data_IF_190959154524
#
_entry.id   IF_190959154524
#
_cell.length_a   1.000
_cell.length_b   1.000
_cell.length_c   1.000
_cell.angle_alpha   90.00
_cell.angle_beta   90.00
_cell.angle_gamma   90.00
#
_symmetry.space_group_name_H-M   'P 1'
#
loop_
_entity.id
_entity.type
_entity.pdbx_description
1 polymer ?
#
# COMPACT_ATOMS: atom_id res chain seq x y z
N UNK A 1 -9.64 50.18 5.75
CA UNK A 1 -10.08 51.78 7.16
C UNK A 1 -11.11 52.79 6.27
N UNK A 2 -12.38 52.52 6.63
CA UNK A 2 -13.06 53.69 6.20
C UNK A 2 -12.51 55.46 6.48
N UNK A 3 -13.15 55.92 5.71
CA UNK A 3 -12.14 57.15 5.20
C UNK A 3 -12.45 58.17 6.49
N UNK A 4 -13.34 57.82 7.14
CA UNK A 4 -13.62 59.03 8.47
C UNK A 4 -13.54 58.43 9.68
N UNK A 5 -12.53 57.04 9.57
CA UNK A 5 -12.65 55.99 10.87
C UNK A 5 -11.15 56.26 12.01
N UNK A 6 -10.28 56.68 10.93
CA UNK A 6 -8.83 56.62 11.65
C UNK A 6 -8.61 57.15 13.05
N UNK A 7 -9.74 58.19 13.59
CA UNK A 7 -9.24 58.96 15.09
C UNK A 7 -9.65 57.50 15.91
N UNK A 8 -11.01 57.15 15.71
CA UNK A 8 -11.75 55.73 15.98
C UNK A 8 -11.00 54.91 16.39
N UNK A 9 -9.95 54.57 15.03
CA UNK A 9 -9.10 53.26 15.48
C UNK A 9 -7.95 53.69 16.56
N UNK A 10 -7.46 55.09 16.35
CA UNK A 10 -6.11 55.16 17.63
C UNK A 10 -6.76 55.30 18.66
N UNK A 11 -8.10 55.60 19.20
CA UNK A 11 -8.50 55.62 20.23
C UNK A 11 -9.04 54.40 21.35
N UNK A 12 -10.01 53.94 20.08
CA UNK A 12 -10.36 52.76 21.09
C UNK A 12 -9.61 51.49 20.40
N UNK A 13 -9.13 51.41 19.52
CA UNK A 13 -8.68 49.94 18.40
C UNK A 13 -6.81 50.35 19.47
N UNK A 14 -6.48 50.61 19.77
CA UNK A 14 -4.97 50.72 20.48
C UNK A 14 -3.88 51.15 19.36
N UNK A 15 -4.07 52.09 18.12
CA UNK A 15 -3.29 52.67 16.92
C UNK A 15 -2.98 51.77 16.25
N UNK A 16 -1.72 51.25 16.39
CA UNK A 16 -0.56 50.28 15.12
C UNK A 16 -0.97 48.99 15.98
N UNK A 17 -1.31 49.17 16.98
CA UNK A 17 -1.69 47.01 17.65
C UNK A 17 -2.83 46.61 16.68
N UNK A 18 -3.72 47.14 16.71
CA UNK A 18 -5.14 46.72 16.40
C UNK A 18 -5.56 45.54 15.52
N UNK A 19 -4.45 45.18 14.72
CA UNK A 19 -4.62 43.92 14.45
C UNK A 19 -4.15 42.91 15.21
N UNK A 20 -3.61 43.11 15.69
CA UNK A 20 -2.95 42.20 17.26
C UNK A 20 -3.99 42.08 18.38
N UNK A 21 -4.32 42.91 18.76
CA UNK A 21 -5.59 42.94 19.76
C UNK A 21 -6.92 42.86 19.59
N UNK A 22 -7.46 43.31 18.52
CA UNK A 22 -8.80 43.48 18.21
C UNK A 22 -9.16 42.13 17.08
N UNK A 23 -8.26 41.97 15.85
CA UNK A 23 -8.34 41.18 14.67
C UNK A 23 -8.44 39.67 15.02
N UNK A 24 -6.78 39.67 15.31
CA UNK A 24 -6.31 38.44 15.66
C UNK A 24 -7.22 36.89 16.40
N UNK A 25 -6.97 37.64 17.32
CA UNK A 25 -7.79 36.46 18.41
C UNK A 25 -8.97 35.98 18.02
N UNK A 26 -10.36 36.96 17.45
CA UNK A 26 -11.45 36.45 17.02
C UNK A 26 -11.32 35.42 15.90
N UNK A 27 -10.03 36.17 14.96
CA UNK A 27 -10.16 35.21 13.58
C UNK A 27 -9.31 33.89 13.52
N UNK A 28 -8.44 33.76 14.72
CA UNK A 28 -7.83 32.53 15.15
C UNK A 28 -8.58 31.53 16.16
N UNK A 29 -10.21 32.16 16.33
CA UNK A 29 -11.05 31.20 16.98
C UNK A 29 -12.36 30.74 15.89
N UNK A 30 -12.53 31.42 14.98
CA UNK A 30 -13.17 31.67 14.26
C UNK A 30 -12.51 30.48 12.87
N UNK A 31 -11.14 30.89 12.64
CA UNK A 31 -10.86 29.25 11.63
C UNK A 31 -10.25 27.85 12.65
N UNK A 32 -10.38 28.14 13.96
CA UNK A 32 -10.34 26.73 14.51
C UNK A 32 -11.56 26.06 15.04
N UNK A 33 -12.59 27.29 14.90
CA UNK A 33 -13.66 26.60 14.70
C UNK A 33 -14.48 25.50 13.82
N UNK A 34 -14.32 26.52 12.77
CA UNK A 34 -14.09 26.21 11.18
C UNK A 34 -13.41 24.96 10.94
N UNK A 35 -12.22 24.39 11.32
CA UNK A 35 -11.20 23.63 10.37
C UNK A 35 -11.55 22.51 11.77
N UNK A 36 -12.08 22.39 13.03
CA UNK A 36 -12.27 21.39 13.99
C UNK A 36 -13.66 20.23 13.61
N UNK A 37 -14.36 20.93 12.29
CA UNK A 37 -15.47 19.79 11.84
C UNK A 37 -14.94 19.56 10.42
N UNK A 38 -13.98 19.57 10.09
CA UNK A 38 -12.98 18.85 8.76
C UNK A 38 -12.01 17.76 9.38
N UNK A 39 -11.88 16.51 8.55
CA UNK A 39 -10.66 15.67 8.48
C UNK A 39 -9.41 16.12 7.85
N UNK A 40 -8.30 15.92 8.68
CA UNK A 40 -6.94 15.97 7.85
C UNK A 40 -7.19 16.40 6.59
N UNK A 41 -7.97 15.03 5.99
CA UNK A 41 -8.05 15.04 4.72
C UNK A 41 -8.61 15.84 3.82
N UNK A 42 -9.83 16.55 4.37
CA UNK A 42 -10.98 17.37 3.91
C UNK A 42 -10.59 18.65 4.07
N UNK A 43 -9.61 19.02 5.02
CA UNK A 43 -9.48 20.38 4.83
C UNK A 43 -8.42 20.86 3.63
N UNK A 44 -7.46 20.02 2.87
CA UNK A 44 -7.30 20.16 1.57
C UNK A 44 -8.16 20.54 0.57
N UNK A 45 -9.49 19.64 0.21
CA UNK A 45 -10.20 19.88 -0.40
C UNK A 45 -11.15 20.79 -0.40
N UNK A 46 -11.46 20.91 1.07
CA UNK A 46 -12.91 22.07 1.06
C UNK A 46 -11.93 23.27 1.67
N UNK A 47 -10.62 23.34 1.58
CA UNK A 47 -10.16 24.71 2.01
C UNK A 47 -10.62 26.32 1.61
N UNK A 48 -11.02 26.10 0.18
CA UNK A 48 -12.03 27.22 -0.42
C UNK A 48 -13.29 27.71 0.76
N UNK A 49 -13.81 26.23 0.61
CA UNK A 49 -15.43 26.50 1.60
C UNK A 49 -15.18 27.19 2.64
N UNK A 50 -14.31 26.51 3.37
CA UNK A 50 -13.69 26.96 5.04
C UNK A 50 -12.94 28.47 5.20
N UNK A 51 -11.97 28.86 3.87
CA UNK A 51 -11.90 30.15 3.77
C UNK A 51 -12.99 30.86 3.63
N UNK A 52 -13.98 30.70 2.58
CA UNK A 52 -15.89 31.31 2.31
C UNK A 52 -16.56 31.54 4.11
N UNK A 53 -16.41 30.36 4.73
CA UNK A 53 -17.35 30.38 6.01
C UNK A 53 -16.54 31.11 6.72
N UNK A 54 -15.21 31.09 7.11
CA UNK A 54 -14.48 31.98 8.35
C UNK A 54 -14.48 33.54 7.71
N UNK A 55 -14.68 33.57 5.94
CA UNK A 55 -14.85 35.34 5.91
C UNK A 55 -15.75 35.89 5.86
N UNK A 56 -16.73 34.91 6.02
CA UNK A 56 -18.50 35.55 5.94
C UNK A 56 -18.47 36.14 7.65
N UNK A 57 -18.08 35.03 8.80
CA UNK A 57 -17.87 35.06 9.80
C UNK A 57 -16.96 36.53 10.27
N UNK A 58 -16.04 36.69 9.47
CA UNK A 58 -14.95 37.79 10.04
C UNK A 58 -15.56 38.61 9.22
N UNK A 59 -16.61 38.95 8.23
CA UNK A 59 -16.85 40.46 8.02
C UNK A 59 -18.25 40.72 8.63
N UNK A 60 -18.55 39.88 9.14
CA UNK A 60 -19.90 40.01 9.75
C UNK A 60 -19.11 40.58 11.48
N UNK A 61 -18.33 39.85 12.05
CA UNK A 61 -17.89 40.66 12.85
C UNK A 61 -17.07 41.93 12.94
N UNK A 62 -16.79 42.37 11.73
CA UNK A 62 -15.96 43.26 10.87
C UNK A 62 -16.95 44.91 10.86
N UNK A 63 -18.52 44.14 10.98
CA UNK A 63 -19.23 45.41 10.51
C UNK A 63 -19.78 46.26 11.54
N UNK A 64 -19.61 45.87 12.64
CA UNK A 64 -19.14 46.81 13.66
C UNK A 64 -18.41 48.27 14.01
N UNK A 65 -17.08 47.11 13.31
CA UNK A 65 -16.05 47.92 13.44
C UNK A 65 -15.46 48.99 12.40
N UNK A 66 -14.70 49.82 12.37
CA UNK A 66 -14.39 50.72 11.07
C UNK A 66 -13.67 50.29 10.69
N UNK A 67 -13.38 48.64 10.29
CA UNK A 67 -12.19 48.25 9.31
C UNK A 67 -12.93 47.25 8.52
N UNK A 68 -12.64 47.73 7.26
CA UNK A 68 -13.29 46.67 6.05
C UNK A 68 -11.85 45.60 5.27
N UNK A 69 -12.92 44.39 5.34
CA UNK A 69 -12.04 43.38 4.90
C UNK A 69 -12.19 43.31 2.97
N UNK A 70 -10.82 43.49 2.80
CA UNK A 70 -10.34 43.67 1.44
C UNK A 70 -10.05 42.69 0.83
N UNK A 71 -9.21 41.54 1.60
CA UNK A 71 -9.05 40.22 1.32
C UNK A 71 -8.46 39.10 2.23
N UNK A 72 -9.36 38.42 2.68
CA UNK A 72 -8.79 37.23 3.49
C UNK A 72 -8.08 35.72 2.86
N UNK A 73 -6.63 35.83 2.83
CA UNK A 73 -6.27 34.55 2.59
C UNK A 73 -5.86 33.60 3.68
N UNK A 74 -6.48 32.68 3.58
CA UNK A 74 -5.79 31.31 4.17
C UNK A 74 -4.45 31.01 4.49
N UNK A 75 -3.73 30.91 4.93
CA UNK A 75 -2.37 30.50 4.72
C UNK A 75 -2.00 29.54 5.85
N UNK A 76 -0.83 28.64 5.44
CA UNK A 76 -0.83 27.04 6.11
C UNK A 76 -1.30 27.05 7.23
N UNK A 77 -2.49 25.66 7.49
CA UNK A 77 -3.57 25.60 8.86
C UNK A 77 -2.43 24.19 9.72
N UNK A 78 -1.29 25.12 10.59
CA UNK A 78 -0.90 24.19 11.42
C UNK A 78 -1.67 23.73 12.44
N UNK A 79 -1.56 22.41 12.48
CA UNK A 79 -2.27 21.24 13.17
C UNK A 79 -1.40 21.50 14.67
N UNK A 80 -2.13 21.73 15.86
CA UNK A 80 -1.54 21.32 17.22
C UNK A 80 -0.89 19.53 17.23
N UNK A 81 0.13 19.35 17.75
CA UNK A 81 1.30 18.24 17.59
C UNK A 81 0.90 16.69 17.73
N UNK A 82 -0.14 17.13 18.66
CA UNK A 82 -1.06 15.83 19.22
C UNK A 82 -1.83 15.64 18.44
N UNK A 83 -2.86 16.26 17.66
CA UNK A 83 -3.81 15.67 16.45
C UNK A 83 -2.98 14.93 15.29
N UNK A 84 -2.01 16.08 14.72
CA UNK A 84 -0.83 15.67 13.91
C UNK A 84 -0.40 14.13 13.71
N UNK A 85 -0.29 13.97 15.00
CA UNK A 85 0.81 13.06 15.52
C UNK A 85 -0.59 11.29 15.44
N UNK A 86 -1.42 11.59 15.69
CA UNK A 86 -2.48 10.64 16.30
C UNK A 86 -3.49 10.03 14.84
N UNK A 87 -3.50 11.41 14.04
CA UNK A 87 -3.74 11.17 12.25
C UNK A 87 -2.72 10.05 11.75
N UNK A 88 -1.30 10.32 11.69
CA UNK A 88 -0.40 9.84 11.00
C UNK A 88 -0.12 8.44 11.47
N UNK A 89 -0.25 8.23 13.17
CA UNK A 89 -0.43 6.69 13.60
C UNK A 89 -1.58 5.91 13.04
N UNK A 90 -2.74 6.74 13.13
CA UNK A 90 -3.91 6.10 12.40
C UNK A 90 -3.39 5.81 11.01
N UNK A 91 -2.85 6.34 10.14
CA UNK A 91 -2.73 6.35 8.97
C UNK A 91 -1.47 5.14 8.69
N UNK A 92 -0.48 5.30 9.55
CA UNK A 92 0.23 4.35 8.94
C UNK A 92 -0.41 2.71 9.50
N UNK A 93 -1.09 2.80 10.63
CA UNK A 93 -2.35 1.55 11.36
C UNK A 93 -2.73 0.98 10.00
N UNK A 94 -2.88 1.79 9.49
CA UNK A 94 -4.35 1.45 8.22
C UNK A 94 -3.46 0.64 7.04
N UNK A 95 -2.36 1.54 6.57
CA UNK A 95 -1.42 0.99 5.48
C UNK A 95 -0.63 -0.59 6.13
N UNK A 96 -0.29 -0.15 6.97
CA UNK A 96 0.01 -1.83 7.52
C UNK A 96 -0.64 -2.94 7.84
N UNK A 97 -2.14 -2.63 8.36
CA UNK A 97 -2.89 -3.24 7.65
C UNK A 97 -3.35 -4.16 6.38
N UNK A 98 -3.50 -3.05 5.36
CA UNK A 98 -3.55 -3.28 3.85
C UNK A 98 -2.89 -4.29 3.49
N UNK A 99 -1.27 -3.35 3.95
CA UNK A 99 0.06 -4.31 3.52
C UNK A 99 -0.42 -5.91 4.11
N UNK A 100 -1.07 -6.03 5.76
CA UNK A 100 -1.05 -7.17 6.38
C UNK A 100 -2.13 -8.46 4.93
N UNK A 101 -3.23 -7.42 4.81
CA UNK A 101 -4.13 -8.67 3.84
C UNK A 101 -3.47 -8.64 2.66
N UNK A 102 -2.97 -7.92 1.56
CA UNK A 102 -2.12 -8.15 0.99
C UNK A 102 -0.93 -9.77 0.91
N UNK A 103 -0.26 -9.65 2.13
CA UNK A 103 0.49 -10.15 2.25
C UNK A 103 -0.06 -12.18 2.55
N UNK A 104 -1.52 -11.79 3.22
CA UNK A 104 -2.40 -12.94 3.32
C UNK A 104 -2.48 -13.56 2.15
N UNK A 105 -3.08 -12.51 1.04
CA UNK A 105 -3.86 -12.92 0.01
C UNK A 105 -2.31 -13.83 -1.69
N UNK A 106 -1.64 -12.89 -1.25
CA UNK A 106 -0.32 -13.37 -1.82
C UNK A 106 -0.41 -15.11 -1.49
N UNK A 107 0.12 -15.20 -0.29
CA UNK A 107 0.32 -16.42 0.84
C UNK A 107 -0.45 -17.44 0.40
N UNK A 108 -1.85 -17.52 0.17
CA UNK A 108 -3.07 -17.93 -0.18
C UNK A 108 -2.80 -18.46 -1.78
N UNK A 109 -2.59 -17.49 -2.25
CA UNK A 109 -1.89 -18.08 -4.04
C UNK A 109 -1.09 -18.61 -4.06
N UNK A 110 0.36 -18.51 -3.34
CA UNK A 110 1.19 -19.31 -3.43
C UNK A 110 1.00 -20.36 -2.91
N UNK A 111 0.14 -20.64 -1.74
CA UNK A 111 -0.22 -22.48 -1.46
C UNK A 111 -1.04 -23.05 -2.55
N UNK A 112 -2.03 -22.32 -3.17
CA UNK A 112 -2.99 -22.60 -4.38
C UNK A 112 -1.36 -23.24 -5.51
N UNK A 113 -0.82 -22.53 -5.81
CA UNK A 113 0.15 -22.69 -6.71
C UNK A 113 1.01 -24.15 -6.49
N UNK A 114 1.46 -24.31 -5.09
CA UNK A 114 1.70 -25.44 -4.78
C UNK A 114 1.73 -26.41 -4.86
N UNK A 115 -0.33 -26.87 -4.27
CA UNK A 115 -0.96 -27.67 -4.67
C UNK A 115 -1.03 -27.88 -6.29
N UNK A 116 -1.04 -27.26 -7.25
CA UNK A 116 -1.49 -27.68 -8.28
C UNK A 116 -0.34 -28.21 -9.10
N UNK A 117 1.00 -27.67 -9.00
CA UNK A 117 2.21 -28.32 -9.06
C UNK A 117 2.25 -29.33 -8.40
N UNK A 118 1.99 -29.67 -7.14
CA UNK A 118 1.94 -31.18 -6.74
C UNK A 118 1.12 -32.09 -7.26
N UNK A 119 0.11 -31.40 -7.76
CA UNK A 119 -1.05 -32.46 -8.87
C UNK A 119 -0.22 -32.83 -9.98
N UNK A 120 0.51 -31.94 -10.77
CA UNK A 120 1.14 -31.75 -11.85
C UNK A 120 1.97 -32.83 -11.75
N UNK A 121 2.70 -32.73 -11.02
CA UNK A 121 4.18 -34.07 -10.68
C UNK A 121 3.36 -35.21 -10.42
N UNK A 122 2.32 -35.19 -9.71
CA UNK A 122 1.73 -36.88 -9.08
C UNK A 122 0.89 -37.22 -10.83
N UNK A 123 -0.01 -36.99 -11.32
CA UNK A 123 -0.31 -36.97 -12.82
C UNK A 123 0.53 -37.40 -13.74
N UNK A 124 1.60 -36.63 -13.80
CA UNK A 124 2.96 -36.46 -14.91
C UNK A 124 3.30 -38.18 -14.33
N UNK A 125 3.85 -38.54 -13.19
CA UNK A 125 4.06 -40.05 -12.17
C UNK A 125 3.19 -41.27 -12.51
N UNK A 126 1.86 -41.11 -11.98
CA UNK A 126 0.81 -41.74 -13.09
C UNK A 126 1.05 -42.26 -14.10
N UNK A 127 0.99 -41.14 -14.99
CA UNK A 127 1.09 -41.50 -16.39
C UNK A 127 2.43 -41.99 -16.93
N UNK A 128 3.48 -42.11 -16.57
CA UNK A 128 4.76 -42.10 -16.96
C UNK A 128 4.98 -43.68 -15.94
N UNK A 129 4.30 -44.19 -15.17
CA UNK A 129 3.83 -45.36 -13.94
C UNK A 129 3.30 -46.11 -15.21
N UNK A 130 1.99 -46.06 -15.82
CA UNK A 130 1.91 -46.38 -16.80
C UNK A 130 2.11 -47.04 -17.68
N UNK A 131 2.60 -46.32 -18.39
CA UNK A 131 3.51 -46.43 -19.40
C UNK A 131 4.83 -47.43 -19.46
N UNK A 132 5.21 -47.47 -18.54
CA UNK A 132 6.18 -48.68 -17.78
C UNK A 132 6.12 -50.31 -17.95
N UNK A 133 5.84 -50.74 -18.34
CA UNK A 133 5.37 -51.91 -18.98
C UNK A 133 7.08 -53.23 -19.06
N UNK A 134 6.86 -54.19 -18.74
CA UNK A 134 8.35 -54.73 -18.08
C UNK A 134 9.29 -54.44 -19.56
N UNK A 135 8.20 -54.87 -20.74
CA UNK A 135 9.29 -54.73 -22.19
C UNK A 135 9.30 -53.01 -22.20
N UNK A 136 8.69 -52.40 -22.21
CA UNK A 136 9.53 -50.70 -22.42
C UNK A 136 10.48 -50.73 -21.38
N UNK A 137 10.81 -51.05 -19.83
CA UNK A 137 11.65 -51.17 -19.51
C UNK A 137 13.11 -51.77 -20.12
N UNK A 138 12.69 -53.37 -20.41
CA UNK A 138 13.84 -53.72 -20.75
C UNK A 138 14.27 -53.60 -22.16
N UNK A 139 13.09 -53.22 -23.05
CA UNK A 139 14.20 -52.12 -24.10
C UNK A 139 14.79 -50.85 -23.67
N UNK A 140 14.44 -49.85 -23.11
CA UNK A 140 15.15 -48.77 -22.90
C UNK A 140 16.77 -49.19 -22.05
N UNK A 141 16.50 -50.65 -21.49
CA UNK A 141 17.61 -51.18 -20.75
C UNK A 141 18.96 -51.62 -22.01
N UNK A 142 18.12 -52.03 -23.01
CA UNK A 142 19.01 -52.95 -24.32
C UNK A 142 18.95 -51.42 -24.90
N UNK A 143 18.60 -50.30 -25.46
CA UNK A 143 19.14 -49.08 -25.51
C UNK A 143 20.28 -48.30 -24.99
N UNK A 144 20.19 -47.73 -23.60
CA UNK A 144 20.96 -47.90 -22.77
C UNK A 144 22.13 -48.24 -22.98
N UNK A 145 22.54 -50.14 -23.11
CA UNK A 145 23.68 -50.97 -23.23
C UNK A 145 24.05 -50.31 -24.97
N UNK A 146 23.22 -50.20 -25.89
CA UNK A 146 23.82 -49.87 -26.91
C UNK A 146 24.60 -48.22 -27.02
N UNK A 147 23.98 -47.90 -26.92
CA UNK A 147 24.42 -46.51 -26.32
C UNK A 147 25.61 -46.58 -25.79
N UNK A 148 25.89 -47.28 -24.27
CA UNK A 148 27.11 -47.33 -23.70
C UNK A 148 28.26 -47.84 -24.60
N UNK A 149 28.01 -48.97 -25.21
CA UNK A 149 28.88 -49.81 -26.23
C UNK A 149 29.04 -49.29 -27.10
N UNK A 150 27.97 -48.32 -28.04
CA UNK A 150 28.74 -47.17 -28.93
C UNK A 150 29.40 -46.23 -28.69
N UNK A 151 29.56 -45.69 -27.39
CA UNK A 151 30.40 -44.72 -27.05
C UNK A 151 31.98 -44.71 -27.06
N UNK A 152 32.44 -44.04 -27.57
CA UNK A 152 33.80 -43.91 -27.71
C UNK A 152 34.78 -43.83 -26.57
N UNK A 153 34.48 -43.81 -25.46
CA UNK A 153 35.18 -44.13 -24.00
C UNK A 153 34.56 -45.09 -23.59
N UNK A 154 34.32 -46.12 -23.20
CA UNK A 154 34.27 -46.99 -22.95
C UNK A 154 35.35 -48.66 -23.11
N UNK A 155 35.93 -48.44 -21.81
CA UNK A 155 36.84 -49.67 -22.14
C UNK A 155 36.29 -51.28 -21.64
N UNK A 156 35.61 -51.15 -20.51
CA UNK A 156 34.53 -52.26 -19.96
C UNK A 156 33.02 -52.14 -19.38
N UNK A 157 32.08 -52.87 -19.78
CA UNK A 157 30.87 -52.72 -19.16
C UNK A 157 30.30 -53.72 -18.85
N UNK A 158 30.17 -53.19 -17.45
CA UNK A 158 29.52 -54.40 -16.15
C UNK A 158 28.17 -54.53 -16.23
N UNK A 159 27.48 -55.36 -16.65
CA UNK A 159 26.01 -55.58 -16.74
C UNK A 159 25.22 -56.78 -16.67
N UNK A 160 25.07 -56.52 -14.69
CA UNK A 160 24.56 -57.58 -14.06
C UNK A 160 22.85 -58.40 -15.06
N UNK A 161 23.18 -59.58 -14.99
CA UNK A 161 22.29 -60.06 -15.86
C UNK A 161 21.90 -61.45 -14.61
N UNK A 162 20.30 -61.53 -15.16
CA UNK A 162 19.48 -62.34 -14.33
C UNK A 162 19.37 -63.72 -14.84
N UNK A 163 19.34 -64.96 -14.22
CA UNK A 163 19.35 -66.01 -14.51
C UNK A 163 19.26 -66.85 -16.11
N UNK A 164 18.78 -65.78 -16.90
CA UNK A 164 18.32 -65.61 -18.24
C UNK A 164 19.10 -65.07 -18.99
N UNK A 165 20.43 -64.21 -18.94
CA UNK A 165 21.36 -62.96 -19.43
C UNK A 165 20.16 -62.13 -19.75
N UNK A 166 18.72 -62.24 -19.30
CA UNK A 166 18.06 -60.92 -18.92
C UNK A 166 18.70 -59.38 -17.69
N UNK A 167 19.03 -58.52 -18.22
CA UNK A 167 19.52 -57.14 -17.08
C UNK A 167 18.12 -57.14 -16.07
N UNK A 168 18.57 -57.36 -14.84
CA UNK A 168 17.71 -57.31 -13.79
C UNK A 168 17.14 -55.82 -14.02
N UNK A 169 15.73 -55.22 -13.87
CA UNK A 169 15.23 -53.84 -13.68
C UNK A 169 14.32 -54.23 -12.60
N UNK A 170 14.43 -53.03 -11.60
CA UNK A 170 13.92 -52.92 -10.37
C UNK A 170 12.04 -53.10 -10.85
N UNK A 171 11.53 -54.58 -10.21
CA UNK A 171 10.00 -54.52 -10.17
C UNK A 171 9.78 -53.43 -9.19
N UNK A 172 9.06 -52.78 -9.64
CA UNK A 172 8.18 -51.85 -9.07
C UNK A 172 6.66 -52.60 -8.35
N UNK A 173 6.31 -52.67 -7.26
CA UNK A 173 5.41 -53.19 -6.57
C UNK A 173 4.50 -52.45 -6.75
#
# INVERSE_FOLDING_TARGET
IKKDSVQKVIQDYAGLQWYTRFVQEPFRSFVRNSTQKYTSRDLKVQREYISDEVKAKLADYLKTSPFELVKLVVGNIDYPEIVAKAVEKKLAAHQLLEEKETQKAIAKKDAEIKIEEAKGIAEAQRIINSTLTKNYLQHEAIQAQLFMANSPNHTTVYIPSGMNGIPLVKTVK
#
